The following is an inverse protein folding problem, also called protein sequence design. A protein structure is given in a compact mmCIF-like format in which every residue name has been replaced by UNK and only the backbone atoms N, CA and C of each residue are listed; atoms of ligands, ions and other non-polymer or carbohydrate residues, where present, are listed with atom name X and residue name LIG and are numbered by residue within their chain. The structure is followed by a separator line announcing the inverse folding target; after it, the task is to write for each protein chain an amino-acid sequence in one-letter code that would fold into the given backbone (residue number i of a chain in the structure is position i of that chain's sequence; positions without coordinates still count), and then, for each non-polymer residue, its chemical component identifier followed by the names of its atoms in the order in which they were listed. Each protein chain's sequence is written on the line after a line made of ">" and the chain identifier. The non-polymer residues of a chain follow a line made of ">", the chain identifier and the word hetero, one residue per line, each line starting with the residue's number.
data_IF_394612986864
#
_entry.id   IF_394612986864
#
_cell.length_a   1.000
_cell.length_b   1.000
_cell.length_c   1.000
_cell.angle_alpha   90.00
_cell.angle_beta   90.00
_cell.angle_gamma   90.00
#
_symmetry.space_group_name_H-M   'P 1'
#
loop_
_entity.id
_entity.type
_entity.pdbx_description
1 polymer ?
#
# COMPACT_ATOMS: atom_id res chain seq x y z
N UNK A 1 -26.35 -18.54 -15.50
CA UNK A 1 -25.49 -17.15 -15.44
C UNK A 1 -23.84 -17.68 -15.84
N UNK A 2 -24.08 -16.95 -16.81
CA UNK A 2 -22.43 -17.65 -17.23
C UNK A 2 -21.21 -17.26 -16.20
N UNK A 3 -20.04 -18.18 -16.06
CA UNK A 3 -18.95 -18.13 -15.30
C UNK A 3 -18.27 -16.53 -16.06
N UNK A 4 -17.53 -16.04 -15.29
CA UNK A 4 -16.67 -14.78 -15.87
C UNK A 4 -15.29 -15.97 -15.41
N UNK A 5 -14.64 -15.52 -16.97
CA UNK A 5 -13.54 -16.14 -17.28
C UNK A 5 -12.34 -15.21 -18.02
N UNK A 6 -10.80 -15.88 -18.07
CA UNK A 6 -9.99 -15.01 -18.34
C UNK A 6 -9.35 -14.42 -16.99
N UNK A 7 -8.40 -13.91 -16.93
CA UNK A 7 -7.62 -13.33 -15.93
C UNK A 7 -8.34 -12.09 -15.21
N UNK A 8 -8.09 -12.65 -13.69
CA UNK A 8 -8.99 -11.92 -12.64
C UNK A 8 -7.84 -11.23 -11.94
N UNK A 9 -6.65 -11.34 -11.48
CA UNK A 9 -6.11 -10.68 -11.26
C UNK A 9 -4.47 -11.22 -11.55
N UNK A 10 -4.00 -10.01 -11.53
CA UNK A 10 -2.03 -9.66 -12.13
C UNK A 10 -1.85 -10.12 -10.42
N UNK A 11 -1.20 -10.91 -10.46
CA UNK A 11 -0.59 -11.23 -8.67
C UNK A 11 1.04 -11.02 -8.99
N UNK A 12 2.02 -10.63 -8.09
CA UNK A 12 3.16 -10.88 -8.46
C UNK A 12 3.84 -10.93 -6.86
N UNK A 13 5.15 -11.11 -7.05
CA UNK A 13 6.42 -11.54 -6.29
C UNK A 13 7.74 -10.43 -6.46
N UNK A 14 7.50 -9.61 -5.39
CA UNK A 14 8.86 -8.68 -5.09
C UNK A 14 10.28 -8.73 -4.43
N UNK A 15 10.86 -8.76 -5.01
CA UNK A 15 12.22 -8.55 -4.17
C UNK A 15 12.88 -7.37 -4.22
N UNK A 16 13.18 -6.70 -3.08
CA UNK A 16 13.66 -5.63 -3.08
C UNK A 16 15.06 -5.80 -2.04
N UNK A 17 16.22 -4.98 -2.67
CA UNK A 17 17.17 -4.98 -1.39
C UNK A 17 17.14 -3.51 -0.86
N UNK A 18 17.79 -3.45 0.14
CA UNK A 18 18.36 -2.17 1.04
C UNK A 18 19.18 -2.08 1.72
N UNK A 19 19.82 -1.44 2.48
CA UNK A 19 20.68 -0.75 4.04
C UNK A 19 20.00 0.28 4.85
N UNK A 20 20.06 -0.37 6.14
CA UNK A 20 19.45 0.61 7.17
C UNK A 20 17.57 0.33 6.99
N UNK A 21 17.22 1.19 8.15
CA UNK A 21 16.06 0.98 8.14
C UNK A 21 15.17 2.76 7.66
N UNK A 22 14.42 2.16 6.75
CA UNK A 22 13.47 3.41 6.13
C UNK A 22 11.93 3.40 6.82
N UNK A 23 11.28 3.02 7.24
CA UNK A 23 10.34 2.70 7.98
C UNK A 23 10.28 2.44 9.85
N UNK A 24 10.22 3.32 10.60
CA UNK A 24 10.35 3.77 11.76
C UNK A 24 9.33 3.37 12.35
N UNK A 25 8.24 2.94 13.58
CA UNK A 25 7.42 2.87 14.24
C UNK A 25 7.19 3.94 15.27
N UNK A 26 8.95 4.06 16.08
CA UNK A 26 8.53 5.24 17.17
C UNK A 26 9.46 4.93 18.23
N UNK A 27 9.27 5.54 19.06
CA UNK A 27 9.75 5.17 20.43
C UNK A 27 9.01 4.30 21.78
N UNK A 28 9.20 2.89 21.37
CA UNK A 28 7.84 2.61 22.73
C UNK A 28 8.44 2.57 24.08
N UNK A 29 8.01 2.23 25.29
CA UNK A 29 8.36 2.06 26.43
C UNK A 29 9.08 1.30 26.66
N UNK A 30 9.93 1.39 27.26
CA UNK A 30 11.20 0.06 27.52
C UNK A 30 11.84 -0.16 28.81
N UNK A 31 12.09 -0.83 29.40
CA UNK A 31 12.93 -1.03 30.74
C UNK A 31 14.19 -1.72 30.91
N UNK A 32 15.14 -0.67 31.84
CA UNK A 32 16.79 -1.52 32.22
C UNK A 32 16.38 -1.87 33.90
N UNK A 33 17.55 -2.68 34.07
CA UNK A 33 16.92 -2.93 35.52
C UNK A 33 18.67 -2.04 35.80
N UNK A 34 18.88 -1.71 36.66
CA UNK A 34 20.24 -1.12 36.76
C UNK A 34 20.96 -2.02 38.28
N UNK A 35 22.47 -1.98 38.42
CA UNK A 35 22.78 -2.95 39.90
C UNK A 35 22.44 -2.31 40.76
N UNK A 36 21.89 -3.31 41.57
CA UNK A 36 21.20 -3.17 42.72
C UNK A 36 19.55 -2.00 42.42
N UNK A 37 19.12 -1.74 41.99
CA UNK A 37 17.86 -1.27 41.92
C UNK A 37 16.71 -1.96 42.55
N UNK A 38 15.59 -1.42 42.68
CA UNK A 38 14.68 -2.31 43.63
C UNK A 38 13.62 -2.34 42.51
N UNK A 39 13.81 -1.28 41.42
CA UNK A 39 12.78 -0.93 40.19
C UNK A 39 13.10 -0.63 39.01
N UNK A 40 12.63 -0.83 38.28
CA UNK A 40 13.32 -0.76 36.74
C UNK A 40 13.30 0.67 36.25
N UNK A 41 14.17 1.01 35.48
CA UNK A 41 14.54 2.58 34.69
C UNK A 41 13.51 2.34 33.78
N UNK A 42 12.65 3.30 33.19
CA UNK A 42 11.78 3.19 32.41
C UNK A 42 12.62 4.26 30.67
N UNK A 43 12.63 3.62 29.86
CA UNK A 43 13.63 3.96 28.64
C UNK A 43 12.46 4.22 27.73
N UNK A 44 12.18 5.58 26.98
CA UNK A 44 11.36 6.29 26.47
C UNK A 44 11.88 6.96 25.04
N UNK A 45 13.21 6.74 25.44
CA UNK A 45 14.24 7.87 23.93
C UNK A 45 14.54 6.97 23.22
N UNK A 46 14.55 5.21 22.86
CA UNK A 46 14.77 4.26 22.55
C UNK A 46 13.82 4.15 20.81
N UNK A 47 14.42 4.25 19.99
CA UNK A 47 13.54 3.96 18.48
C UNK A 47 13.71 2.40 18.08
N UNK A 48 12.12 2.08 17.72
CA UNK A 48 11.92 1.20 17.45
C UNK A 48 11.51 1.07 16.29
N UNK A 49 12.38 -0.04 14.81
CA UNK A 49 12.06 -0.37 13.33
C UNK A 49 10.10 -0.80 13.58
N UNK A 50 9.64 -0.71 12.60
CA UNK A 50 8.26 -1.59 12.12
C UNK A 50 9.06 -3.27 12.58
N UNK A 51 8.47 -3.97 13.69
CA UNK A 51 9.03 -5.38 13.94
C UNK A 51 7.43 -6.49 13.49
N UNK A 52 7.49 -7.30 13.06
CA UNK A 52 5.97 -8.13 12.69
C UNK A 52 6.13 -8.88 14.05
N UNK A 53 4.74 -8.25 14.61
CA UNK A 53 4.09 -9.44 15.84
C UNK A 53 5.32 -9.29 17.21
N UNK A 54 6.04 -8.08 17.25
CA UNK A 54 6.41 -7.45 18.23
C UNK A 54 5.74 -6.29 19.16
N UNK A 55 5.46 -7.19 20.33
CA UNK A 55 5.06 -6.52 21.68
C UNK A 55 6.36 -6.11 22.72
N UNK A 56 6.25 -4.18 22.94
CA UNK A 56 7.17 -4.08 23.76
C UNK A 56 6.77 -3.95 25.58
N UNK A 57 5.54 -5.20 25.81
CA UNK A 57 4.68 -5.55 27.02
C UNK A 57 5.12 -6.97 27.20
N UNK A 58 5.83 -6.86 28.30
CA UNK A 58 6.12 -8.51 28.79
C UNK A 58 5.04 -9.26 29.81
N UNK A 59 4.73 -8.51 30.64
CA UNK A 59 3.21 -8.85 31.54
C UNK A 59 2.44 -7.31 31.49
N UNK A 60 1.07 -8.06 31.82
CA UNK A 60 -0.37 -7.28 31.95
C UNK A 60 -0.48 -7.09 33.34
N UNK A 61 -1.06 -6.74 33.97
CA UNK A 61 -1.98 -6.78 35.19
C UNK A 61 -3.38 -7.07 34.87
N UNK A 62 -4.60 -8.02 35.81
CA UNK A 62 -5.48 -8.80 35.57
C UNK A 62 -6.70 -7.53 35.08
N UNK A 63 -6.41 -6.02 35.22
CA UNK A 63 -6.93 -5.01 34.93
C UNK A 63 -6.52 -4.76 33.04
N UNK A 64 -5.79 -5.54 32.93
CA UNK A 64 -5.35 -5.47 31.27
C UNK A 64 -4.26 -4.65 31.05
N UNK A 65 -3.97 -3.45 32.12
CA UNK A 65 -2.58 -2.88 32.02
C UNK A 65 -1.30 -3.02 32.00
N UNK A 66 -0.26 -2.19 31.14
CA UNK A 66 0.68 -3.13 30.94
C UNK A 66 1.78 -2.95 32.68
N UNK A 67 2.32 -4.31 32.78
CA UNK A 67 2.46 -4.41 34.24
C UNK A 67 4.40 -3.72 33.70
N UNK A 68 5.10 -4.41 33.00
CA UNK A 68 6.51 -4.86 32.93
C UNK A 68 6.79 -4.62 31.08
N UNK A 69 7.62 -4.02 31.32
CA UNK A 69 8.32 -4.04 29.69
C UNK A 69 9.46 -4.47 28.98
N UNK A 70 9.70 -4.77 27.92
CA UNK A 70 11.01 -5.64 27.63
C UNK A 70 12.24 -4.38 27.98
N UNK A 71 13.64 -5.33 27.73
CA UNK A 71 14.36 -4.49 27.81
C UNK A 71 14.86 -4.17 26.10
N UNK A 72 15.49 -3.25 26.01
CA UNK A 72 15.72 -2.40 24.48
C UNK A 72 16.66 -3.24 23.96
N UNK A 73 17.36 -4.39 24.14
CA UNK A 73 18.72 -5.19 23.57
C UNK A 73 17.78 -6.72 23.40
N UNK A 74 16.23 -7.01 24.21
CA UNK A 74 15.46 -8.54 24.21
C UNK A 74 14.52 -8.61 22.99
N UNK A 75 14.80 -7.97 21.80
CA UNK A 75 14.46 -8.29 20.25
C UNK A 75 14.77 -9.37 19.88
N UNK A 76 13.91 -10.25 19.89
CA UNK A 76 14.24 -11.67 18.90
C UNK A 76 13.94 -12.24 17.57
N UNK A 77 14.87 -11.45 16.58
CA UNK A 77 15.24 -10.92 15.15
C UNK A 77 14.75 -12.79 14.80
N UNK A 78 15.08 -13.50 15.37
CA UNK A 78 14.48 -15.29 14.96
C UNK A 78 13.04 -15.30 14.93
N UNK A 79 12.43 -14.29 15.65
CA UNK A 79 10.25 -14.25 15.39
C UNK A 79 9.77 -13.34 15.12
N UNK A 80 10.89 -12.19 14.96
CA UNK A 80 9.91 -11.20 14.74
C UNK A 80 11.06 -10.46 13.35
N UNK A 81 10.05 -10.52 12.39
CA UNK A 81 11.03 -9.73 11.33
C UNK A 81 10.78 -8.33 11.21
N UNK A 82 12.06 -7.40 10.88
CA UNK A 82 11.43 -6.24 10.25
C UNK A 82 10.71 -5.74 8.87
N UNK A 83 9.86 -5.27 8.95
CA UNK A 83 9.23 -4.23 7.39
C UNK A 83 8.76 -3.16 7.23
N UNK A 84 8.53 -3.48 6.50
CA UNK A 84 8.18 -1.64 4.99
C UNK A 84 6.72 -2.12 5.82
N UNK A 85 5.83 -1.06 5.81
CA UNK A 85 4.73 -1.56 5.68
C UNK A 85 3.91 -0.46 4.62
N UNK A 86 2.82 -1.49 4.21
CA UNK A 86 2.24 -1.21 3.11
C UNK A 86 1.79 0.43 2.73
N UNK A 87 1.92 0.85 4.07
CA UNK A 87 1.55 2.76 3.92
C UNK A 87 2.29 3.65 3.27
N UNK A 88 3.93 2.92 3.63
CA UNK A 88 5.39 3.41 3.49
C UNK A 88 5.02 3.04 2.42
N UNK A 89 5.32 1.74 1.37
CA UNK A 89 5.08 1.81 0.15
C UNK A 89 4.40 2.41 -1.10
N UNK A 90 3.41 2.52 -0.86
CA UNK A 90 2.01 3.50 -1.38
C UNK A 90 2.56 4.61 -1.30
N UNK A 91 2.91 5.15 -0.27
CA UNK A 91 3.44 6.41 -0.07
C UNK A 91 4.56 7.04 -0.79
N UNK A 92 5.16 6.16 -1.12
CA UNK A 92 6.40 6.15 -1.74
C UNK A 92 6.15 6.00 -3.55
N UNK A 93 5.43 4.88 -3.91
CA UNK A 93 5.22 4.43 -5.09
C UNK A 93 4.71 5.41 -5.97
N UNK A 94 3.86 6.33 -5.41
CA UNK A 94 2.86 7.59 -6.13
C UNK A 94 3.02 8.64 -5.69
N UNK A 95 5.02 8.98 -5.02
CA UNK A 95 5.13 9.98 -4.40
C UNK A 95 5.54 11.16 -5.46
N UNK A 96 5.60 10.56 -7.01
CA UNK A 96 6.00 11.31 -8.17
C UNK A 96 4.66 12.41 -8.62
N UNK A 97 3.46 12.06 -8.42
CA UNK A 97 2.26 12.84 -8.74
C UNK A 97 1.73 13.65 -7.10
N UNK A 98 2.10 14.34 -6.69
CA UNK A 98 1.89 14.98 -5.82
C UNK A 98 -0.10 15.27 -5.38
N UNK A 99 -0.33 14.96 -4.99
CA UNK A 99 -2.54 14.83 -4.38
C UNK A 99 -2.11 15.78 -3.29
N UNK A 100 -2.70 16.60 -3.16
CA UNK A 100 -3.53 17.20 -1.67
C UNK A 100 -5.15 17.04 -1.60
N UNK A 101 -5.70 15.60 -1.18
CA UNK A 101 -7.28 14.75 -1.39
C UNK A 101 -7.66 16.13 -0.65
N UNK A 102 -7.20 16.78 0.23
CA UNK A 102 -8.20 18.15 1.24
C UNK A 102 -8.24 19.50 0.29
N UNK A 103 -8.10 19.28 -1.02
CA UNK A 103 -7.48 20.59 -1.71
C UNK A 103 -9.12 20.89 -2.64
N UNK A 104 -9.31 22.19 -2.28
CA UNK A 104 -10.86 22.71 -2.85
C UNK A 104 -11.06 22.60 -3.93
N UNK A 105 -10.23 22.49 -4.64
CA UNK A 105 -10.03 22.37 -6.19
C UNK A 105 -10.65 21.19 -6.97
N UNK A 106 -10.46 20.01 -5.97
CA UNK A 106 -10.70 18.90 -6.23
C UNK A 106 -12.88 18.60 -6.55
N UNK A 107 -13.05 19.36 -5.79
CA UNK A 107 -14.42 19.43 -6.05
C UNK A 107 -14.91 20.25 -7.36
N UNK A 108 -14.41 21.15 -8.03
CA UNK A 108 -14.41 21.72 -9.00
C UNK A 108 -13.87 20.99 -10.29
N UNK A 109 -12.62 20.16 -9.97
CA UNK A 109 -12.06 19.02 -11.03
C UNK A 109 -11.82 17.76 -10.63
N UNK A 110 -12.75 17.22 -10.13
CA UNK A 110 -12.02 15.60 -9.88
C UNK A 110 -12.53 15.38 -11.16
N UNK A 111 -12.32 15.26 -12.34
CA UNK A 111 -11.99 14.80 -13.27
C UNK A 111 -10.41 14.97 -13.78
N UNK A 112 -10.21 15.63 -12.83
CA UNK A 112 -8.26 15.48 -13.13
C UNK A 112 -7.43 14.55 -12.17
N UNK A 113 -8.23 14.19 -11.09
CA UNK A 113 -7.85 13.27 -9.77
C UNK A 113 -8.11 11.52 -10.60
N UNK A 114 -9.49 11.43 -11.52
CA UNK A 114 -9.93 10.41 -12.02
C UNK A 114 -8.65 10.27 -13.09
N UNK A 115 -8.57 10.93 -13.95
CA UNK A 115 -7.54 11.11 -14.84
C UNK A 115 -6.18 11.23 -14.41
N UNK A 116 -6.35 10.36 -13.21
CA UNK A 116 -4.54 10.61 -12.64
C UNK A 116 -4.24 8.88 -12.70
N UNK A 117 -2.85 8.77 -12.47
CA UNK A 117 -2.22 7.41 -11.70
C UNK A 117 -2.61 7.11 -10.65
N UNK A 118 -2.89 8.27 -9.82
CA UNK A 118 -3.10 8.47 -8.42
C UNK A 118 -5.31 8.32 -8.32
N UNK A 119 -5.53 8.22 -9.14
CA UNK A 119 -7.22 8.53 -9.64
C UNK A 119 -7.55 6.51 -9.67
N UNK A 120 -6.38 6.28 -11.01
CA UNK A 120 -6.93 4.73 -11.36
C UNK A 120 -6.50 3.78 -10.40
N UNK A 121 -4.93 3.51 -10.10
CA UNK A 121 -4.39 2.49 -9.50
C UNK A 121 -4.58 2.93 -7.69
N UNK A 122 -3.91 4.02 -7.07
CA UNK A 122 -3.61 4.06 -6.24
C UNK A 122 -5.20 4.31 -4.89
N UNK A 123 -6.17 4.65 -5.58
CA UNK A 123 -7.25 5.03 -4.80
C UNK A 123 -7.47 6.32 -3.84
N UNK A 124 -8.42 6.58 -3.47
CA UNK A 124 -9.03 7.90 -3.19
C UNK A 124 -10.36 7.89 -2.51
N UNK A 125 -10.22 8.84 -1.69
CA UNK A 125 -11.39 9.36 -0.98
C UNK A 125 -11.19 10.75 -0.64
N UNK A 126 -12.47 11.51 -0.87
CA UNK A 126 -12.34 12.89 -1.11
C UNK A 126 -13.91 13.32 0.42
N UNK A 127 -13.15 13.79 1.16
CA UNK A 127 -13.56 13.99 2.47
C UNK A 127 -14.75 15.02 2.51
N UNK A 128 -14.87 15.69 1.56
CA UNK A 128 -15.97 16.71 1.44
C UNK A 128 -16.93 16.62 0.96
N UNK A 129 -17.52 15.40 0.26
CA UNK A 129 -18.55 14.63 -0.17
C UNK A 129 -18.46 13.55 -0.48
N UNK A 130 -17.52 12.40 0.02
CA UNK A 130 -17.49 10.86 0.19
C UNK A 130 -17.07 10.37 -0.78
N UNK A 131 -16.86 10.74 -2.13
CA UNK A 131 -16.45 10.41 -3.56
C UNK A 131 -15.30 9.67 -3.70
N UNK A 132 -15.44 8.21 -3.49
CA UNK A 132 -14.10 7.39 -3.19
C UNK A 132 -14.16 6.19 -4.53
N UNK A 133 -12.87 5.91 -4.46
CA UNK A 133 -12.48 4.71 -5.97
C UNK A 133 -11.52 3.89 -4.70
N UNK A 134 -11.80 2.62 -4.72
CA UNK A 134 -11.11 1.48 -4.06
C UNK A 134 -9.90 1.41 -4.82
N UNK A 135 -8.91 1.42 -4.29
CA UNK A 135 -7.79 0.85 -5.17
C UNK A 135 -7.77 -0.69 -5.50
N UNK A 136 -7.41 -0.88 -6.80
CA UNK A 136 -7.07 -2.24 -7.80
C UNK A 136 -5.97 -2.94 -7.00
N UNK A 137 -4.66 -2.02 -6.67
CA UNK A 137 -3.63 -2.66 -6.10
C UNK A 137 -3.89 -3.30 -4.73
N UNK A 138 -3.35 -4.71 -4.09
CA UNK A 138 -2.91 -4.83 -2.94
C UNK A 138 -1.89 -5.40 -3.00
N UNK A 139 -1.38 -4.83 -1.59
CA UNK A 139 0.02 -5.03 -1.34
C UNK A 139 0.19 -5.52 0.26
N UNK A 140 1.30 -6.27 0.36
CA UNK A 140 1.77 -7.13 1.58
C UNK A 140 3.08 -6.34 1.96
N UNK A 141 3.20 -6.54 3.38
CA UNK A 141 4.18 -5.78 4.04
C UNK A 141 5.58 -6.47 3.44
N UNK A 142 6.59 -5.61 3.06
CA UNK A 142 8.16 -6.05 2.67
C UNK A 142 8.36 -5.94 3.69
N UNK A 143 8.62 -7.44 4.16
CA UNK A 143 9.36 -8.04 5.39
C UNK A 143 10.55 -8.64 5.06
N UNK A 144 11.82 -8.02 5.67
CA UNK A 144 13.26 -8.63 5.95
C UNK A 144 13.17 -10.35 6.00
N UNK A 145 14.11 -10.67 5.23
CA UNK A 145 14.91 -12.07 5.24
C UNK A 145 16.05 -12.03 5.82
N UNK A 146 16.95 -11.24 6.00
CA UNK A 146 18.32 -11.37 6.75
C UNK A 146 18.50 -11.37 8.09
N UNK A 147 17.28 -10.28 8.30
CA UNK A 147 17.20 -10.30 10.11
C UNK A 147 18.43 -9.51 10.73
N UNK A 148 19.60 -9.24 9.92
CA UNK A 148 20.49 -7.79 10.39
C UNK A 148 20.48 -6.59 11.05
N UNK A 149 19.96 -7.37 12.03
CA UNK A 149 19.65 -5.69 13.39
C UNK A 149 20.49 -5.96 14.69
N UNK A 150 20.70 -4.65 15.48
CA UNK A 150 21.15 -4.74 16.79
C UNK A 150 20.81 -3.56 16.91
N UNK A 151 21.05 -3.66 18.77
CA UNK A 151 20.56 -2.33 19.69
C UNK A 151 22.00 -1.55 19.10
N UNK A 152 21.97 -0.17 19.04
CA UNK A 152 22.91 0.66 18.12
C UNK A 152 22.85 1.66 19.85
N UNK A 153 23.73 2.33 19.91
CA UNK A 153 23.92 3.34 20.65
C UNK A 153 24.28 4.68 20.80
N UNK A 154 23.32 5.82 20.17
CA UNK A 154 24.14 7.17 19.83
C UNK A 154 24.35 7.94 21.25
N UNK A 155 24.96 9.20 20.44
CA UNK A 155 25.40 10.35 21.48
C UNK A 155 25.18 11.34 20.57
N UNK A 156 25.10 12.47 21.27
CA UNK A 156 25.26 14.45 20.71
C UNK A 156 26.80 14.37 20.98
N UNK A 157 27.39 14.37 19.84
CA UNK A 157 28.52 15.54 20.12
C UNK A 157 28.28 16.75 20.36
N UNK A 158 29.38 17.01 21.69
CA UNK A 158 29.02 18.80 22.55
C UNK A 158 28.83 18.17 23.76
N UNK A 159 28.46 19.48 24.67
CA UNK A 159 28.21 19.74 26.15
C UNK A 159 26.97 18.83 26.25
N UNK A 160 26.91 17.73 28.02
CA UNK A 160 25.84 17.22 28.44
C UNK A 160 24.80 18.49 28.99
N UNK A 161 24.40 19.69 28.64
CA UNK A 161 23.61 20.68 29.14
C UNK A 161 22.46 19.68 29.35
N UNK A 162 21.37 19.80 30.39
CA UNK A 162 20.25 19.91 30.28
C UNK A 162 19.51 20.53 29.96
N UNK A 163 18.42 20.17 29.10
CA UNK A 163 17.56 21.11 28.75
C UNK A 163 16.32 21.37 29.29
N UNK A 164 15.59 21.42 30.07
CA UNK A 164 14.16 21.72 29.98
C UNK A 164 13.45 21.08 28.49
N UNK A 165 12.40 19.56 29.17
CA UNK A 165 11.73 19.42 28.37
C UNK A 165 10.46 19.78 28.24
N UNK A 166 9.42 19.34 27.44
CA UNK A 166 7.53 19.78 27.62
C UNK A 166 7.03 19.97 28.59
N UNK A 167 7.29 19.38 29.53
CA UNK A 167 7.40 18.83 30.79
C UNK A 167 7.87 19.62 31.81
N UNK A 168 8.72 20.84 32.05
CA UNK A 168 9.15 21.38 32.79
C UNK A 168 10.21 20.75 33.34
N UNK A 169 10.74 19.65 33.34
CA UNK A 169 11.83 19.43 33.81
C UNK A 169 13.59 18.71 32.95
N UNK A 170 14.19 19.11 33.72
CA UNK A 170 15.89 19.21 33.39
C UNK A 170 16.05 17.65 32.71
N UNK A 171 15.97 17.76 31.48
CA UNK A 171 16.69 16.12 31.04
C UNK A 171 18.19 16.25 30.20
N UNK A 172 18.90 15.52 30.19
CA UNK A 172 20.11 15.35 29.38
C UNK A 172 19.40 14.15 27.81
N UNK A 173 19.29 14.81 26.91
CA UNK A 173 18.65 14.01 25.59
C UNK A 173 20.22 13.84 24.69
N UNK A 174 21.31 13.83 25.55
CA UNK A 174 22.66 13.98 24.49
C UNK A 174 22.69 12.08 24.29
N UNK A 175 22.26 11.18 25.39
CA UNK A 175 22.74 10.14 24.77
C UNK A 175 20.70 9.45 24.45
N UNK A 176 21.02 8.73 23.16
CA UNK A 176 19.75 7.77 22.57
C UNK A 176 20.38 6.45 22.18
N UNK A 177 19.39 5.70 21.78
CA UNK A 177 19.36 4.78 21.20
C UNK A 177 18.36 3.71 20.07
N UNK A 178 18.67 3.50 19.50
CA UNK A 178 18.08 2.04 18.25
C UNK A 178 18.23 0.97 18.29
N UNK A 179 16.97 0.17 17.37
CA UNK A 179 17.20 -0.85 16.87
C UNK A 179 17.49 -0.20 15.71
N UNK A 180 18.53 -0.56 15.03
CA UNK A 180 19.25 -0.11 13.53
C UNK A 180 19.32 -1.99 12.36
N UNK A 181 19.41 -1.60 11.32
CA UNK A 181 19.99 -2.81 10.75
C UNK A 181 20.85 -2.21 9.38
N UNK A 182 21.46 -3.34 9.24
CA UNK A 182 22.80 -3.58 7.89
C UNK A 182 21.81 -3.36 6.80
N UNK A 183 22.21 -4.20 5.93
CA UNK A 183 21.76 -4.88 4.86
C UNK A 183 20.43 -5.84 5.00
N UNK A 184 19.82 -5.80 4.02
CA UNK A 184 18.47 -6.01 4.33
C UNK A 184 17.85 -6.09 2.76
N UNK A 185 17.53 -7.21 2.67
CA UNK A 185 16.66 -8.05 1.72
C UNK A 185 14.90 -8.61 2.02
N UNK A 186 14.13 -7.78 1.33
CA UNK A 186 12.88 -7.92 1.62
C UNK A 186 11.89 -9.30 0.87
N UNK A 187 11.15 -9.36 0.64
CA UNK A 187 9.72 -10.46 -0.14
C UNK A 187 8.88 -9.78 0.42
N UNK A 188 7.68 -9.39 -0.68
CA UNK A 188 6.76 -9.26 -0.93
C UNK A 188 5.78 -9.78 -1.92
N UNK A 189 4.68 -9.98 -1.32
CA UNK A 189 4.12 -10.04 -2.68
C UNK A 189 2.50 -8.72 -2.91
N UNK A 190 2.13 -9.03 -3.99
CA UNK A 190 0.52 -8.32 -4.29
C UNK A 190 -0.50 -8.63 -5.47
N UNK A 191 -1.26 -7.65 -5.67
CA UNK A 191 -1.90 -8.10 -6.33
C UNK A 191 -3.16 -7.11 -7.70
N UNK A 192 -3.41 -7.31 -8.49
CA UNK A 192 -3.48 -6.29 -9.04
C UNK A 192 -5.24 -6.72 -9.22
N UNK A 193 -6.64 -5.74 -8.68
CA UNK A 193 -7.73 -6.44 -9.09
C UNK A 193 -8.36 -6.00 -10.47
N UNK A 194 -8.31 -6.98 -11.30
CA UNK A 194 -9.05 -6.80 -12.74
C UNK A 194 -10.56 -6.23 -12.62
N UNK A 195 -11.48 -6.76 -11.68
CA UNK A 195 -12.44 -6.12 -11.05
C UNK A 195 -12.50 -4.58 -10.82
N UNK A 196 -12.01 -4.29 -9.70
CA UNK A 196 -11.93 -3.02 -9.40
C UNK A 196 -11.16 -2.11 -10.24
N UNK A 197 -9.98 -2.48 -10.78
CA UNK A 197 -9.20 -1.97 -11.88
C UNK A 197 -10.25 -1.30 -13.38
N UNK A 198 -11.04 -2.26 -13.61
CA UNK A 198 -11.45 -2.63 -15.16
C UNK A 198 -12.92 -1.11 -15.15
N UNK A 199 -13.94 -1.25 -13.55
CA UNK A 199 -14.92 -0.39 -13.83
C UNK A 199 -14.61 0.49 -12.64
N UNK A 200 -15.29 1.67 -13.19
CA UNK A 200 -15.22 2.84 -12.60
C UNK A 200 -16.56 3.63 -12.37
N UNK A 201 -17.15 3.14 -10.92
CA UNK A 201 -18.80 3.32 -10.60
C UNK A 201 -18.84 5.12 -10.08
N UNK A 202 -19.98 5.44 -11.21
CA UNK A 202 -20.50 7.27 -11.23
C UNK A 202 -21.71 7.65 -11.05
N UNK A 203 -22.27 6.59 -9.84
CA UNK A 203 -23.51 6.28 -8.70
C UNK A 203 -23.37 6.04 -7.97
N UNK A 204 -24.37 6.93 -6.90
CA UNK A 204 -24.51 7.05 -5.54
C UNK A 204 -25.06 5.23 -5.10
N UNK A 205 -25.78 4.88 -6.20
CA UNK A 205 -26.72 3.78 -5.21
C UNK A 205 -25.98 2.59 -4.59
N UNK A 206 -24.79 2.50 -4.65
CA UNK A 206 -24.28 1.65 -3.98
C UNK A 206 -22.88 2.05 -3.31
N UNK A 207 -23.48 3.19 -2.81
CA UNK A 207 -22.29 3.96 -1.89
C UNK A 207 -20.72 3.99 -2.58
N UNK A 208 -20.63 3.73 -3.53
CA UNK A 208 -18.84 3.60 -4.77
C UNK A 208 -18.93 4.53 -5.64
N UNK A 209 -19.51 5.96 -5.57
CA UNK A 209 -19.59 6.63 -6.73
C UNK A 209 -18.31 7.77 -6.24
N UNK A 210 -17.17 7.36 -7.72
CA UNK A 210 -16.06 7.61 -7.49
C UNK A 210 -16.37 9.14 -7.68
N UNK A 211 -16.92 9.59 -8.91
CA UNK A 211 -17.26 11.55 -8.92
C UNK A 211 -18.48 11.19 -9.18
N UNK A 212 -19.57 12.47 -8.76
CA UNK A 212 -20.55 12.61 -9.20
C UNK A 212 -20.86 13.15 -10.64
N UNK A 213 -22.16 12.92 -11.46
CA UNK A 213 -22.06 13.38 -12.97
C UNK A 213 -23.78 14.02 -12.53
N UNK A 214 -23.89 14.84 -13.24
CA UNK A 214 -25.69 16.08 -13.28
C UNK A 214 -26.03 15.04 -14.12
N UNK A 215 -25.62 14.51 -15.77
CA UNK A 215 -26.32 13.97 -16.32
C UNK A 215 -25.69 12.97 -17.73
N UNK A 216 -25.93 12.49 -18.10
CA UNK A 216 -25.21 10.92 -18.85
C UNK A 216 -24.30 11.89 -19.83
N UNK A 217 -24.47 12.78 -20.71
CA UNK A 217 -23.62 13.26 -21.38
C UNK A 217 -22.05 13.45 -20.91
N UNK A 218 -21.82 13.98 -19.70
CA UNK A 218 -21.43 14.25 -18.76
C UNK A 218 -20.23 12.56 -18.74
N UNK A 219 -21.24 12.03 -18.44
CA UNK A 219 -20.80 10.69 -18.39
C UNK A 219 -19.91 10.16 -19.22
N UNK A 220 -20.15 10.71 -20.43
CA UNK A 220 -19.51 10.43 -22.06
C UNK A 220 -18.66 11.29 -22.31
N UNK A 221 -18.70 12.94 -22.29
CA UNK A 221 -17.68 13.39 -22.21
C UNK A 221 -16.16 12.86 -21.44
N UNK A 222 -16.69 12.53 -19.95
CA UNK A 222 -15.72 11.69 -18.86
C UNK A 222 -14.49 10.93 -19.66
N UNK A 223 -15.97 9.54 -19.84
CA UNK A 223 -15.47 8.40 -21.10
C UNK A 223 -14.22 8.76 -21.97
N UNK A 224 -14.75 9.98 -22.54
CA UNK A 224 -13.52 10.60 -23.98
C UNK A 224 -12.03 10.66 -22.88
N UNK A 225 -12.29 11.65 -22.42
CA UNK A 225 -11.32 12.11 -21.40
C UNK A 225 -10.21 11.27 -20.71
N UNK A 226 -10.78 10.15 -20.41
CA UNK A 226 -10.40 9.45 -19.73
C UNK A 226 -9.64 8.46 -21.34
N UNK A 227 -10.20 7.70 -21.88
CA UNK A 227 -9.58 7.12 -23.22
C UNK A 227 -8.15 8.21 -23.90
N UNK A 228 -8.38 9.50 -23.53
CA UNK A 228 -7.20 10.03 -24.17
C UNK A 228 -6.17 10.07 -23.43
N UNK A 229 -6.31 10.59 -22.08
CA UNK A 229 -5.37 10.11 -20.66
C UNK A 229 -4.31 8.65 -20.77
N UNK A 230 -5.33 7.60 -21.78
CA UNK A 230 -4.90 6.56 -21.62
C UNK A 230 -4.22 6.03 -22.81
N UNK A 231 -4.53 6.52 -23.71
CA UNK A 231 -3.85 6.83 -24.87
C UNK A 231 -2.59 7.64 -25.09
N UNK A 232 -2.26 8.19 -24.11
CA UNK A 232 -1.38 9.32 -23.53
C UNK A 232 -0.25 8.58 -23.05
N UNK A 233 -0.46 7.12 -22.30
CA UNK A 233 0.72 6.66 -21.23
C UNK A 233 1.52 5.77 -22.69
N UNK A 234 0.64 4.65 -23.20
CA UNK A 234 0.78 3.99 -24.12
C UNK A 234 1.26 4.25 -25.70
N UNK A 235 0.18 5.30 -26.20
CA UNK A 235 0.46 5.63 -27.67
C UNK A 235 -0.61 4.83 -28.53
N UNK A 236 -1.02 3.98 -28.09
CA UNK A 236 -2.35 3.24 -28.41
C UNK A 236 -3.37 3.31 -28.58
N UNK A 237 -4.52 3.70 -29.67
CA UNK A 237 -5.25 4.16 -30.08
C UNK A 237 -6.37 3.02 -29.71
N UNK A 238 -5.98 1.63 -29.46
CA UNK A 238 -7.25 0.38 -29.15
C UNK A 238 -7.65 0.57 -27.74
N UNK A 239 -7.00 1.39 -27.19
CA UNK A 239 -7.76 1.88 -25.68
C UNK A 239 -8.86 2.63 -26.01
N UNK A 240 -10.31 1.73 -24.97
CA UNK A 240 -11.45 2.33 -24.66
C UNK A 240 -11.24 2.90 -22.90
N UNK A 241 -12.27 3.80 -22.60
CA UNK A 241 -12.77 3.85 -21.79
C UNK A 241 -14.81 3.95 -22.42
N UNK A 242 -15.85 2.72 -22.39
CA UNK A 242 -17.04 3.14 -22.53
C UNK A 242 -17.87 3.44 -21.55
N UNK A 243 -18.26 4.38 -21.50
CA UNK A 243 -19.57 4.70 -20.60
C UNK A 243 -21.03 4.49 -20.94
N UNK A 244 -21.55 3.51 -19.72
CA UNK A 244 -22.96 3.38 -19.96
C UNK A 244 -24.03 3.61 -18.56
N UNK A 245 -24.75 3.83 -19.10
CA UNK A 245 -26.33 4.55 -17.89
C UNK A 245 -26.81 3.30 -16.81
N UNK A 246 -26.07 1.80 -17.16
CA UNK A 246 -26.24 0.97 -16.29
C UNK A 246 -25.37 -0.24 -16.64
N UNK A 247 -24.35 -0.21 -16.08
CA UNK A 247 -23.53 -1.84 -16.12
C UNK A 247 -23.73 -2.13 -15.08
N UNK A 248 -23.75 -3.57 -15.32
CA UNK A 248 -24.54 -5.11 -14.60
C UNK A 248 -23.63 -5.73 -14.36
N UNK A 249 -23.11 -5.99 -13.08
CA UNK A 249 -22.55 -7.03 -12.60
C UNK A 249 -22.35 -8.36 -13.40
N UNK A 250 -21.89 -9.43 -14.10
CA UNK A 250 -22.04 -10.57 -14.48
C UNK A 250 -22.35 -11.95 -13.01
N UNK A 251 -23.24 -12.63 -12.87
CA UNK A 251 -23.68 -13.12 -12.26
C UNK A 251 -24.30 -13.25 -11.12
N UNK A 252 -25.08 -11.53 -11.23
CA UNK A 252 -26.18 -10.79 -10.29
C UNK A 252 -27.46 -11.63 -10.25
N UNK A 253 -28.24 -11.32 -9.88
CA UNK A 253 -29.62 -12.53 -9.37
C UNK A 253 -30.70 -11.37 -10.17
N UNK A 254 -30.05 -10.09 -10.15
CA UNK A 254 -31.07 -9.04 -10.50
C UNK A 254 -30.26 -7.92 -11.34
N UNK A 255 -31.11 -7.42 -12.50
CA UNK A 255 -30.52 -6.57 -13.43
C UNK A 255 -30.22 -5.12 -12.97
N UNK A 256 -29.85 -4.77 -11.89
CA UNK A 256 -29.94 -3.70 -11.27
C UNK A 256 -27.96 -3.52 -11.36
N UNK A 257 -27.98 -2.19 -11.97
CA UNK A 257 -26.53 -2.03 -12.30
C UNK A 257 -26.38 -0.67 -11.34
N UNK A 258 -25.77 0.15 -12.26
CA UNK A 258 -24.84 1.56 -12.27
C UNK A 258 -24.57 2.07 -12.88
N UNK A 259 -24.13 3.45 -13.52
CA UNK A 259 -23.84 4.12 -14.00
C UNK A 259 -22.76 4.29 -14.33
N UNK A 260 -21.82 4.02 -15.00
CA UNK A 260 -20.55 3.92 -14.72
C UNK A 260 -19.18 3.86 -15.97
N UNK A 261 -18.18 3.89 -15.96
CA UNK A 261 -17.43 3.33 -16.87
C UNK A 261 -16.39 2.14 -17.22
N UNK A 262 -16.34 1.45 -18.24
CA UNK A 262 -15.87 -0.08 -18.30
C UNK A 262 -14.81 0.24 -19.65
N UNK A 263 -13.39 0.02 -18.83
CA UNK A 263 -12.40 -0.27 -19.69
C UNK A 263 -12.19 -1.55 -20.84
N UNK A 264 -11.79 -1.45 -21.56
CA UNK A 264 -11.41 -2.43 -22.41
C UNK A 264 -10.31 -3.45 -22.31
N UNK A 265 -9.89 -4.15 -22.86
CA UNK A 265 -8.69 -5.34 -22.46
C UNK A 265 -7.57 -4.35 -22.65
N UNK A 266 -7.45 -3.93 -23.51
CA UNK A 266 -6.34 -2.70 -23.96
C UNK A 266 -5.96 -1.48 -23.06
N UNK A 267 -6.75 -0.92 -22.38
CA UNK A 267 -6.71 -0.07 -21.33
C UNK A 267 -6.43 -1.03 -20.05
N UNK A 268 -6.77 -1.70 -19.93
CA UNK A 268 -6.65 -2.71 -18.78
C UNK A 268 -5.34 -2.87 -18.82
N UNK A 269 -4.96 -3.49 -19.69
CA UNK A 269 -3.00 -3.71 -20.09
C UNK A 269 -2.25 -2.62 -19.71
N UNK A 270 -3.06 -1.29 -20.26
CA UNK A 270 -1.25 -0.52 -20.09
C UNK A 270 -1.25 0.15 -18.41
N UNK A 271 -2.66 0.02 -17.86
CA UNK A 271 -2.49 0.01 -16.12
C UNK A 271 -1.98 -0.54 -15.55
N UNK A 272 -2.35 -2.18 -15.77
CA UNK A 272 -1.42 -3.48 -15.52
C UNK A 272 0.20 -2.82 -15.65
N UNK A 273 0.41 -2.92 -16.80
CA UNK A 273 2.05 -2.34 -17.29
C UNK A 273 2.39 -0.97 -16.68
N UNK A 274 1.90 -0.12 -16.35
CA UNK A 274 2.30 1.30 -15.44
C UNK A 274 2.54 0.56 -14.27
N UNK A 275 1.56 0.29 -13.35
CA UNK A 275 1.23 -0.33 -12.36
C UNK A 275 2.70 -1.32 -11.85
N UNK A 276 3.06 -2.22 -12.77
CA UNK A 276 4.35 -2.98 -12.50
C UNK A 276 6.28 -2.32 -13.11
N UNK A 277 5.37 -1.25 -13.86
CA UNK A 277 6.90 -0.36 -14.10
C UNK A 277 7.41 0.43 -12.94
N UNK A 278 5.78 0.87 -12.22
CA UNK A 278 6.08 1.82 -10.42
C UNK A 278 6.82 0.65 -9.55
N UNK A 279 6.48 -0.44 -9.89
CA UNK A 279 7.20 -0.91 -8.75
C UNK A 279 8.30 -1.42 -8.85
N UNK A 280 8.74 -1.88 -10.32
CA UNK A 280 9.90 -2.10 -10.57
C UNK A 280 11.00 -1.11 -10.25
N UNK A 281 10.64 0.22 -10.62
CA UNK A 281 11.09 1.17 -10.49
C UNK A 281 11.38 2.44 -9.09
N UNK A 282 10.53 1.03 -8.09
CA UNK A 282 10.42 1.56 -6.52
C UNK A 282 11.83 1.84 -5.73
N UNK A 283 12.24 3.22 -5.33
CA UNK A 283 13.43 3.32 -4.46
C UNK A 283 12.61 3.98 -2.83
N UNK A 284 13.27 3.59 -1.94
CA UNK A 284 13.27 4.35 -1.00
C UNK A 284 14.21 4.90 -0.39
N UNK A 285 14.25 6.27 0.08
CA UNK A 285 15.27 7.06 0.65
C UNK A 285 14.68 7.69 2.12
N UNK A 286 14.68 7.43 2.82
CA UNK A 286 14.46 7.77 3.94
C UNK A 286 15.15 7.46 5.36
N UNK A 287 15.54 8.03 6.55
CA UNK A 287 15.52 7.76 7.73
C UNK A 287 17.01 7.54 7.53
N UNK A 288 17.71 7.86 6.88
CA UNK A 288 19.20 7.57 6.78
C UNK A 288 19.38 5.97 5.89
N UNK A 289 18.63 5.68 5.44
CA UNK A 289 18.73 4.38 4.72
C UNK A 289 17.84 4.19 3.43
N UNK A 290 18.38 3.26 3.05
CA UNK A 290 17.44 2.80 1.16
C UNK A 290 17.28 1.64 0.80
N UNK A 291 15.90 1.65 0.03
CA UNK A 291 15.32 0.21 -0.23
C UNK A 291 15.24 0.37 -2.03
N UNK A 292 15.73 -0.73 -2.94
CA UNK A 292 15.37 -0.47 -4.15
C UNK A 292 14.75 -2.09 -4.63
N UNK A 293 13.81 -1.89 -5.50
CA UNK A 293 13.28 -3.26 -6.30
C UNK A 293 14.65 -4.05 -6.63
N UNK A 294 14.48 -4.92 -6.56
CA UNK A 294 15.26 -5.96 -7.36
C UNK A 294 14.67 -6.42 -8.59
N UNK A 295 13.89 -7.25 -8.53
CA UNK A 295 13.06 -8.39 -9.44
C UNK A 295 11.74 -8.03 -8.78
N UNK A 296 10.88 -8.37 -9.97
CA UNK A 296 9.46 -8.75 -10.08
C UNK A 296 9.06 -9.75 -10.92
N UNK A 297 8.52 -10.60 -10.24
CA UNK A 297 7.93 -11.64 -10.70
C UNK A 297 6.55 -11.35 -10.97
N UNK A 298 5.78 -11.90 -12.22
CA UNK A 298 4.50 -11.16 -12.64
C UNK A 298 3.69 -12.73 -13.11
N UNK A 299 2.16 -12.81 -12.13
CA UNK A 299 1.61 -13.94 -12.76
C UNK A 299 0.27 -13.51 -12.92
N UNK A 300 -0.12 -13.59 -14.43
CA UNK A 300 -1.35 -13.19 -14.83
C UNK A 300 -2.45 -14.68 -14.62
N UNK A 301 -3.21 -14.38 -13.61
CA UNK A 301 -4.18 -15.66 -12.94
C UNK A 301 -4.95 -15.21 -13.09
N UNK A 302 -5.53 -16.54 -13.79
CA UNK A 302 -6.85 -17.27 -14.46
C UNK A 302 -7.39 -18.17 -13.73
N UNK A 303 -6.94 -18.42 -12.88
CA UNK A 303 -7.74 -19.37 -11.94
C UNK A 303 -8.89 -19.40 -11.32
N UNK A 304 -9.62 -20.14 -11.13
CA UNK A 304 -11.01 -20.14 -10.82
C UNK A 304 -10.98 -20.51 -8.96
N UNK A 305 -10.60 -21.30 -8.87
CA UNK A 305 -10.57 -21.30 -7.13
C UNK A 305 -9.99 -20.04 -6.03
N UNK A 306 -10.74 -20.05 -5.40
CA UNK A 306 -10.36 -18.57 -4.40
C UNK A 306 -8.81 -19.27 -3.48
N UNK A 307 -8.47 -20.40 -3.42
CA UNK A 307 -7.16 -20.77 -2.74
C UNK A 307 -6.38 -20.46 -4.03
N UNK A 308 -6.89 -20.72 -5.11
CA UNK A 308 -5.24 -20.20 -5.93
C UNK A 308 -5.05 -18.87 -6.52
N UNK A 309 -5.90 -18.03 -5.44
CA UNK A 309 -5.42 -16.47 -5.39
C UNK A 309 -4.10 -16.67 -5.05
N UNK A 310 -3.39 -15.65 -4.80
CA UNK A 310 -1.68 -15.38 -4.74
C UNK A 310 -0.95 -17.26 -5.62
N UNK A 311 -1.32 -17.41 -6.74
CA UNK A 311 -0.78 -18.56 -6.84
C UNK A 311 0.54 -18.49 -6.86
N UNK A 312 1.01 -17.49 -7.22
CA UNK A 312 2.96 -17.40 -6.92
C UNK A 312 3.20 -17.58 -5.64
N UNK A 313 2.77 -17.31 -4.83
CA UNK A 313 2.88 -17.34 -3.50
C UNK A 313 2.16 -19.04 -3.03
N UNK A 314 2.50 -19.97 -3.57
CA UNK A 314 2.08 -21.51 -3.03
C UNK A 314 2.91 -21.99 -4.28
N UNK A 315 3.30 -21.92 -5.10
CA UNK A 315 3.70 -22.62 -6.02
C UNK A 315 3.85 -21.50 -7.53
N UNK A 316 5.25 -21.60 -7.71
CA UNK A 316 5.91 -20.32 -9.05
C UNK A 316 5.99 -21.20 -9.55
N UNK A 317 5.93 -22.30 -9.83
CA UNK A 317 6.28 -23.55 -11.09
C UNK A 317 4.88 -23.05 -12.23
N UNK A 318 3.58 -23.17 -11.30
CA UNK A 318 2.21 -22.89 -12.01
C UNK A 318 1.75 -21.66 -12.46
N UNK A 319 2.85 -20.31 -12.80
CA UNK A 319 2.41 -18.87 -12.53
C UNK A 319 2.29 -19.03 -14.35
N UNK A 320 1.87 -17.99 -14.86
CA UNK A 320 1.93 -17.34 -16.00
C UNK A 320 2.32 -16.04 -16.60
N UNK A 321 3.66 -16.27 -16.19
CA UNK A 321 4.89 -14.62 -16.63
C UNK A 321 4.24 -13.45 -17.90
N UNK A 322 3.62 -14.18 -18.94
CA UNK A 322 2.76 -13.57 -20.25
C UNK A 322 1.18 -13.45 -19.86
N UNK A 323 0.97 -12.60 -20.22
CA UNK A 323 -0.74 -12.32 -20.51
C UNK A 323 -1.13 -13.43 -22.08
N UNK A 324 -1.52 -14.55 -21.64
CA UNK A 324 -1.98 -15.96 -22.67
C UNK A 324 -3.39 -15.59 -22.92
N UNK A 325 -4.14 -14.51 -21.88
CA UNK A 325 -5.71 -14.55 -22.76
C UNK A 325 -6.14 -13.60 -22.24
N UNK A 326 -7.13 -12.54 -22.59
CA UNK A 326 -8.13 -11.75 -22.12
C UNK A 326 -8.32 -11.23 -20.86
N UNK A 327 -8.39 -10.14 -19.96
CA UNK A 327 -8.76 -10.39 -18.84
C UNK A 327 -10.54 -10.32 -18.45
N UNK A 328 -10.32 -10.85 -17.73
CA UNK A 328 -12.11 -11.10 -17.05
C UNK A 328 -13.21 -9.73 -16.80
N UNK A 329 -13.71 -9.92 -17.88
CA UNK A 329 -15.17 -8.90 -17.93
C UNK A 329 -15.93 -9.22 -16.91
N UNK A 330 -15.80 -8.49 -16.14
CA UNK A 330 -17.31 -8.49 -14.61
C UNK A 330 -18.54 -7.67 -15.21
N UNK A 331 -18.55 -6.85 -15.94
CA UNK A 331 -19.63 -5.99 -16.29
C UNK A 331 -20.51 -6.09 -17.75
N UNK A 332 -21.35 -5.78 -18.27
CA UNK A 332 -22.34 -5.87 -18.89
C UNK A 332 -23.39 -4.41 -18.88
N UNK A 333 -23.14 -3.85 -20.09
CA UNK A 333 -24.36 -3.00 -19.95
C UNK A 333 -25.45 -3.76 -20.48
N UNK A 334 -26.86 -3.19 -20.19
CA UNK A 334 -27.82 -3.78 -19.94
C UNK A 334 -28.74 -2.53 -20.41
#
# INVERSE_FOLDING_TARGET
>A
MQKVTGVKSVDFKIKALGHGVVNWNGSPQLEIWKDGASKPTKVSNHSMPKLRGYSNIKEFWEDGSPKSYHHPTSVDLSKVNLYISQNCIRHHLFRGEHYNLQSPNLLDQPLRLLCSTVGLLRGYVIPKNENKRTSPLLLTDFVDQLGNGNFEQMGQSGSKEKKENKDGKESSNSIFSKTTFGDTEYIAYGSISIEQLQFIPLCANFGRESMKINNHQEGEEMAEKLTDYLQSLSNNKNEKAIYHKNYVRKGSIFDEGEAGVLLNDEAIDVLVNQMIELLTNLSIRQAKGFMYVDSVLVDYNDSDKARDMFRIKNDESSISELKNSSYAVYYEGK
#
